data_IF_403855896481
#
_entry.id   IF_403855896481
#
_cell.length_a   1.000
_cell.length_b   1.000
_cell.length_c   1.000
_cell.angle_alpha   90.00
_cell.angle_beta   90.00
_cell.angle_gamma   90.00
#
_symmetry.space_group_name_H-M   'P 1'
#
loop_
_entity.id
_entity.type
_entity.pdbx_description
1 polymer ?
#
# COMPACT_ATOMS: atom_id res chain seq x y z
N UNK A 1 0.49 -4.91 -20.04
CA UNK A 1 1.11 -3.55 -19.26
C UNK A 1 0.91 -2.63 -18.57
N UNK A 2 -0.58 -2.59 -18.03
CA UNK A 2 -1.00 -1.87 -17.22
C UNK A 2 -0.40 -2.88 -15.64
N UNK A 3 -1.36 -4.06 -16.04
CA UNK A 3 -0.91 -4.43 -15.03
C UNK A 3 0.13 -4.75 -14.22
N UNK A 4 1.35 -4.94 -15.03
CA UNK A 4 2.89 -5.12 -14.79
C UNK A 4 2.74 -3.63 -13.66
N UNK A 5 2.81 -2.54 -14.33
CA UNK A 5 3.29 -1.67 -13.65
C UNK A 5 2.36 -1.23 -12.11
N UNK A 6 1.05 -2.03 -12.36
CA UNK A 6 -0.02 -1.59 -10.85
C UNK A 6 1.06 -2.91 -9.87
N UNK A 7 1.28 -4.06 -10.22
CA UNK A 7 2.13 -5.02 -9.50
C UNK A 7 3.73 -4.38 -8.55
N UNK A 8 4.32 -3.88 -9.66
CA UNK A 8 5.63 -3.23 -9.36
C UNK A 8 5.34 -2.38 -8.70
N UNK A 9 4.09 -1.13 -8.49
CA UNK A 9 3.96 -0.41 -7.70
C UNK A 9 3.24 -1.05 -6.36
N UNK A 10 2.31 -1.84 -6.25
CA UNK A 10 2.02 -2.58 -4.95
C UNK A 10 3.21 -3.09 -3.83
N UNK A 11 4.28 -3.54 -5.13
CA UNK A 11 5.36 -4.29 -4.16
C UNK A 11 6.61 -3.11 -3.79
N UNK A 12 6.51 -1.95 -4.70
CA UNK A 12 7.73 -0.96 -3.77
C UNK A 12 6.63 -0.25 -2.64
N UNK A 13 5.29 -0.29 -2.47
CA UNK A 13 4.23 0.02 -1.51
C UNK A 13 4.75 -1.00 -0.19
N UNK A 14 4.92 -2.16 -0.59
CA UNK A 14 4.95 -3.10 0.36
C UNK A 14 5.90 -3.35 0.86
N UNK A 15 7.12 -2.68 0.42
CA UNK A 15 8.73 -2.60 0.70
C UNK A 15 8.57 -1.08 1.45
N UNK A 16 8.20 -0.14 1.01
CA UNK A 16 8.59 0.92 1.57
C UNK A 16 7.73 1.18 3.27
N UNK A 17 6.84 0.15 2.90
CA UNK A 17 5.91 0.23 4.22
C UNK A 17 6.59 -0.63 5.32
N UNK A 18 7.22 -1.54 4.96
CA UNK A 18 7.59 -2.66 6.13
C UNK A 18 8.76 -1.86 6.33
N UNK A 19 9.71 -0.86 5.17
CA UNK A 19 10.90 -0.05 5.90
C UNK A 19 10.79 1.26 7.01
N UNK A 20 9.51 1.41 6.43
CA UNK A 20 8.80 2.92 7.30
C UNK A 20 7.98 2.39 8.57
N UNK A 21 7.76 1.16 9.18
CA UNK A 21 7.47 0.12 10.18
C UNK A 21 8.80 0.22 10.58
N UNK A 22 9.75 -0.49 10.18
CA UNK A 22 11.46 -0.65 11.17
C UNK A 22 12.22 0.52 11.84
N UNK A 23 11.81 1.71 10.55
CA UNK A 23 12.59 2.58 10.21
C UNK A 23 11.75 4.14 10.51
N UNK A 24 10.89 4.03 11.48
CA UNK A 24 9.59 5.22 11.66
C UNK A 24 10.33 6.37 10.92
N UNK A 25 9.51 7.79 10.03
CA UNK A 25 9.93 8.92 10.08
C UNK A 25 8.58 9.75 9.64
N UNK A 26 8.32 10.79 9.85
CA UNK A 26 7.19 11.76 9.80
C UNK A 26 7.41 11.89 7.74
N UNK A 27 8.41 11.80 7.20
CA UNK A 27 8.60 11.77 5.98
C UNK A 27 8.22 10.41 5.37
N UNK A 28 8.85 9.48 5.48
CA UNK A 28 8.30 7.71 5.13
C UNK A 28 6.97 7.64 5.27
N UNK A 29 6.24 7.95 6.69
CA UNK A 29 5.14 7.48 7.15
C UNK A 29 3.98 8.56 5.98
N UNK A 30 4.22 9.23 5.16
CA UNK A 30 3.53 10.62 4.49
C UNK A 30 3.79 9.61 2.91
N UNK A 31 4.76 9.32 2.26
CA UNK A 31 5.28 8.40 1.55
C UNK A 31 4.71 7.07 1.34
N UNK A 32 4.51 6.33 2.33
CA UNK A 32 3.67 5.36 2.24
C UNK A 32 2.12 5.54 2.10
N UNK A 33 1.40 6.44 2.94
CA UNK A 33 0.15 6.94 2.68
C UNK A 33 0.15 7.29 1.20
N UNK A 34 1.02 8.21 0.50
CA UNK A 34 1.07 8.49 -1.07
C UNK A 34 0.92 7.25 -1.67
N UNK A 35 1.57 6.11 -1.82
CA UNK A 35 1.94 4.92 -2.57
C UNK A 35 0.79 4.31 -2.01
N UNK A 36 0.15 4.05 -1.58
CA UNK A 36 -0.80 3.45 -0.87
C UNK A 36 -2.27 3.80 -1.20
N UNK A 37 -2.66 5.11 -1.70
CA UNK A 37 -3.40 6.09 -2.49
C UNK A 37 -3.18 5.88 -3.75
N UNK A 38 -2.43 6.16 -4.52
CA UNK A 38 -1.23 5.47 -5.66
C UNK A 38 -1.67 4.13 -6.23
N UNK A 39 -1.40 3.10 -5.63
CA UNK A 39 -1.60 1.66 -5.66
C UNK A 39 -3.30 1.21 -5.84
N UNK A 40 -4.40 1.81 -4.65
CA UNK A 40 -5.52 1.47 -4.79
C UNK A 40 -6.23 2.56 -5.72
N UNK A 41 -6.08 3.63 -6.29
CA UNK A 41 -5.96 4.49 -7.65
C UNK A 41 -5.74 3.65 -8.75
N UNK A 42 -4.56 3.11 -9.03
CA UNK A 42 -4.44 2.32 -10.35
C UNK A 42 -5.10 0.71 -9.97
N UNK A 43 -5.05 -0.07 -8.96
CA UNK A 43 -5.62 -1.22 -9.08
C UNK A 43 -7.35 -0.73 -9.40
N UNK A 44 -7.88 0.25 -8.80
CA UNK A 44 -9.27 0.50 -9.18
C UNK A 44 -9.56 0.68 -10.61
N UNK A 45 -8.66 1.74 -11.49
CA UNK A 45 -8.15 1.97 -12.88
C UNK A 45 -8.00 0.50 -13.64
N UNK A 46 -7.88 -0.65 -13.16
CA UNK A 46 -7.34 -1.85 -13.47
C UNK A 46 -8.72 -2.25 -13.58
N UNK A 47 -9.47 -2.63 -12.57
CA UNK A 47 -10.13 -2.80 -13.17
C UNK A 47 -11.55 -2.38 -13.78
N UNK A 48 -11.45 -1.49 -14.01
CA UNK A 48 -12.71 -1.03 -14.91
C UNK A 48 -11.84 -1.47 -16.39
N UNK A 49 -10.47 -1.40 -16.69
CA UNK A 49 -9.87 -2.03 -18.02
C UNK A 49 -9.91 -2.94 -18.46
N UNK A 50 -9.63 -4.17 -17.34
CA UNK A 50 -9.68 -6.05 -17.31
C UNK A 50 -10.50 -6.44 -16.17
N UNK A 51 -11.89 -6.29 -16.57
CA UNK A 51 -13.09 -6.95 -15.77
C UNK A 51 -12.49 -8.42 -15.25
N UNK A 52 -11.86 -8.61 -14.35
CA UNK A 52 -11.79 -9.97 -13.39
C UNK A 52 -12.72 -10.07 -12.40
N UNK A 53 -12.34 -11.61 -11.91
CA UNK A 53 -13.56 -12.07 -11.01
C UNK A 53 -13.28 -10.63 -10.15
N UNK A 54 -14.36 -10.14 -9.42
CA UNK A 54 -14.77 -8.83 -8.47
C UNK A 54 -14.46 -9.68 -7.02
N UNK A 55 -14.86 -11.19 -6.89
CA UNK A 55 -14.07 -11.78 -5.43
C UNK A 55 -12.64 -11.70 -5.49
N UNK A 56 -11.67 -11.87 -6.84
CA UNK A 56 -10.29 -12.15 -6.33
C UNK A 56 -9.87 -10.17 -6.43
N UNK A 57 -10.47 -9.14 -6.92
CA UNK A 57 -10.03 -7.80 -6.85
C UNK A 57 -10.49 -7.63 -5.13
N UNK A 58 -11.02 -7.91 -4.48
CA UNK A 58 -11.80 -7.26 -3.35
C UNK A 58 -10.75 -8.57 -2.26
N UNK A 59 -10.73 -9.48 -1.97
CA UNK A 59 -9.78 -9.95 -1.32
C UNK A 59 -8.32 -9.86 -1.63
N UNK A 60 -7.73 -9.18 -2.72
CA UNK A 60 -6.53 -8.66 -2.66
C UNK A 60 -6.33 -7.54 -2.65
N UNK A 61 -7.20 -6.69 -2.94
CA UNK A 61 -7.58 -4.99 -2.14
C UNK A 61 -7.26 -5.25 -0.54
N UNK A 62 -8.51 -6.01 -0.26
CA UNK A 62 -8.43 -6.06 1.59
C UNK A 62 -7.72 -6.01 1.93
N UNK A 63 -6.91 -7.78 1.77
CA UNK A 63 -5.69 -7.79 1.98
C UNK A 63 -4.40 -6.85 2.17
N UNK A 64 -4.27 -6.19 1.13
CA UNK A 64 -3.53 -4.96 0.58
C UNK A 64 -3.60 -3.78 2.02
N UNK A 65 -5.10 -3.09 1.82
CA UNK A 65 -5.31 -2.81 2.64
C UNK A 65 -4.97 -2.89 4.30
N UNK A 66 -4.96 -3.99 4.44
CA UNK A 66 -4.69 -4.40 5.88
C UNK A 66 -3.30 -4.52 6.18
N UNK A 67 -2.89 -5.03 5.29
CA UNK A 67 -1.48 -4.94 5.44
C UNK A 67 -0.53 -3.67 5.79
N UNK A 68 -1.01 -2.53 4.71
CA UNK A 68 -0.71 -1.28 4.95
C UNK A 68 -1.15 -0.36 6.17
N UNK A 69 -2.41 -0.69 6.48
CA UNK A 69 -2.98 -0.58 8.33
C UNK A 69 -2.12 -1.01 8.98
N UNK A 70 -1.62 -1.88 8.99
CA UNK A 70 -1.12 -2.23 9.65
C UNK A 70 0.55 -2.01 10.04
N UNK A 71 1.01 -2.22 9.07
CA UNK A 71 2.49 -1.28 9.11
C UNK A 71 2.43 0.15 9.23
N UNK A 72 1.25 0.82 8.76
CA UNK A 72 1.61 2.41 9.10
C UNK A 72 1.13 2.35 10.52
N UNK A 73 -0.10 1.60 11.28
CA UNK A 73 -0.25 1.75 12.38
C UNK A 73 1.21 1.46 13.01
N UNK A 74 1.86 0.55 12.97
CA UNK A 74 3.09 -0.14 13.77
C UNK A 74 3.99 1.35 14.03
N UNK A 75 4.37 1.76 12.19
CA UNK A 75 5.42 2.79 12.15
C UNK A 75 5.29 4.29 12.91
N UNK A 76 3.41 4.58 13.04
CA UNK A 76 3.18 5.70 14.32
C UNK A 76 3.27 5.35 15.41
N UNK A 77 2.96 4.28 15.64
CA UNK A 77 3.46 3.75 17.57
C UNK A 77 4.71 4.02 17.96
N UNK A 78 5.80 3.13 16.92
CA UNK A 78 7.15 3.39 16.77
C UNK A 78 7.39 5.02 16.57
N UNK A 79 7.25 5.99 15.46
CA UNK A 79 7.36 6.98 15.74
C UNK A 79 6.73 8.01 16.82
N UNK A 80 5.83 7.82 17.30
CA UNK A 80 5.36 8.32 18.76
C UNK A 80 6.07 8.08 19.93
N UNK A 81 6.57 7.04 20.10
CA UNK A 81 7.54 6.55 21.08
C UNK A 81 9.16 7.18 20.80
N UNK A 82 9.16 7.46 20.19
CA UNK A 82 10.85 7.92 19.76
C UNK A 82 11.09 9.74 19.59
N UNK A 83 9.80 9.98 19.06
CA UNK A 83 9.43 11.76 19.51
C UNK A 83 8.94 12.40 20.71
#
# INVERSE_FOLDING_TARGET
>A
MILGIHIVLAIISIVWASVAALFPSKGKLRTTYFLALATMGSGAGLLVVHPTSLAAVCTSGVFYIGFMAAASTIARKRLSVIS
#
